data_IF_796743025056
#
_entry.id   IF_796743025056
#
_cell.length_a   1.000
_cell.length_b   1.000
_cell.length_c   1.000
_cell.angle_alpha   90.00
_cell.angle_beta   90.00
_cell.angle_gamma   90.00
#
_symmetry.space_group_name_H-M   'P 1'
#
loop_
_entity.id
_entity.type
_entity.pdbx_description
1 polymer ?
#
# COMPACT_ATOMS: atom_id res chain seq x y z
N UNK A 1 -12.71 4.13 -2.99
CA UNK A 1 -14.15 3.50 -2.92
C UNK A 1 -15.40 4.57 -3.78
N UNK A 2 -15.35 5.57 -3.38
CA UNK A 2 -16.67 6.29 -3.75
C UNK A 2 -16.58 6.72 -5.37
N UNK A 3 -15.30 6.84 -6.43
CA UNK A 3 -15.59 6.84 -7.67
C UNK A 3 -15.58 5.01 -8.48
N UNK A 4 -15.07 4.22 -7.80
CA UNK A 4 -15.48 2.87 -7.89
C UNK A 4 -17.67 2.76 -8.09
N UNK A 5 -17.80 3.20 -7.06
CA UNK A 5 -19.50 2.91 -7.16
C UNK A 5 -19.56 3.96 -7.53
N UNK A 6 -18.99 5.18 -8.02
CA UNK A 6 -19.95 6.17 -8.97
C UNK A 6 -20.13 5.43 -10.17
N UNK A 7 -18.54 5.15 -10.51
CA UNK A 7 -18.75 4.94 -12.31
C UNK A 7 -19.80 3.27 -12.31
N UNK A 8 -19.68 2.25 -10.97
CA UNK A 8 -20.77 1.14 -11.41
C UNK A 8 -21.84 1.61 -11.65
N UNK A 9 -22.35 2.76 -10.68
CA UNK A 9 -24.26 3.31 -11.19
C UNK A 9 -24.03 3.56 -12.46
N UNK A 10 -23.42 4.31 -12.87
CA UNK A 10 -23.52 5.31 -14.35
C UNK A 10 -23.29 3.54 -15.30
N UNK A 11 -23.33 2.37 -14.97
CA UNK A 11 -23.19 1.75 -15.96
C UNK A 11 -24.58 0.83 -16.47
N UNK A 12 -24.79 0.31 -17.64
CA UNK A 12 -25.86 0.28 -18.37
C UNK A 12 -26.34 -1.02 -18.24
N UNK A 13 -27.60 -1.71 -19.00
CA UNK A 13 -27.75 -3.03 -18.94
C UNK A 13 -26.49 -3.80 -19.85
N UNK A 14 -25.48 -3.46 -20.21
CA UNK A 14 -24.63 -4.58 -21.01
C UNK A 14 -24.22 -5.78 -19.72
N UNK A 15 -24.44 -6.45 -20.30
CA UNK A 15 -23.73 -8.12 -19.53
C UNK A 15 -22.37 -7.93 -19.64
N UNK A 16 -21.14 -7.09 -20.72
CA UNK A 16 -20.23 -7.28 -20.58
C UNK A 16 -19.68 -6.67 -19.75
N UNK A 17 -20.45 -5.49 -18.87
CA UNK A 17 -19.96 -4.18 -18.34
C UNK A 17 -20.27 -4.23 -17.49
N UNK A 18 -20.23 -4.77 -16.44
CA UNK A 18 -20.82 -4.99 -14.73
C UNK A 18 -20.22 -4.59 -13.35
N UNK A 19 -18.62 -4.78 -13.99
CA UNK A 19 -18.37 -3.74 -12.63
C UNK A 19 -16.88 -2.91 -13.01
N UNK A 20 -17.37 -1.79 -12.01
CA UNK A 20 -16.13 -0.73 -12.45
C UNK A 20 -15.08 -1.08 -11.22
N UNK A 21 -13.85 -0.33 -11.32
CA UNK A 21 -13.01 -0.32 -10.59
C UNK A 21 -11.99 1.54 -10.50
N UNK A 22 -11.35 1.76 -9.44
CA UNK A 22 -10.78 2.94 -9.10
C UNK A 22 -9.19 2.51 -8.33
N UNK A 23 -8.32 2.72 -8.90
CA UNK A 23 -6.67 2.76 -8.33
C UNK A 23 -6.56 4.12 -8.07
N UNK A 24 -5.58 4.61 -7.00
CA UNK A 24 -5.15 5.40 -6.60
C UNK A 24 -3.94 5.56 -6.36
N UNK A 25 -3.17 6.51 -7.38
CA UNK A 25 -1.64 5.97 -7.28
C UNK A 25 -0.39 7.47 -5.72
N UNK A 26 0.59 7.01 -6.29
CA UNK A 26 1.33 7.96 -4.52
C UNK A 26 0.99 9.61 -4.87
N UNK A 27 0.62 10.12 -5.95
CA UNK A 27 0.42 11.49 -6.23
C UNK A 27 -1.42 11.66 -5.90
N UNK A 28 -2.11 10.94 -5.61
CA UNK A 28 -3.76 11.05 -5.40
C UNK A 28 -4.29 10.84 -6.89
N UNK A 29 -3.96 10.82 -8.08
CA UNK A 29 -4.57 10.85 -9.03
C UNK A 29 -5.29 9.17 -8.91
N UNK A 30 -6.64 9.43 -9.17
CA UNK A 30 -7.22 8.61 -9.19
C UNK A 30 -7.80 7.94 -10.79
N UNK A 31 -7.77 6.47 -11.29
CA UNK A 31 -7.79 5.89 -12.24
C UNK A 31 -8.55 5.00 -12.09
N UNK A 32 -9.85 4.99 -13.42
CA UNK A 32 -11.01 4.38 -13.38
C UNK A 32 -10.80 3.46 -14.17
N UNK A 33 -11.37 2.33 -14.02
CA UNK A 33 -12.15 1.10 -15.11
C UNK A 33 -12.87 0.52 -15.52
N UNK A 34 -13.43 0.07 -16.12
CA UNK A 34 -14.76 -1.05 -16.19
C UNK A 34 -14.27 -2.56 -16.85
N UNK A 35 -14.61 -3.32 -16.49
CA UNK A 35 -14.74 -4.96 -17.10
C UNK A 35 -15.05 -5.12 -18.25
N UNK A 36 -14.26 -5.91 -19.32
CA UNK A 36 -14.82 -6.15 -20.40
C UNK A 36 -14.70 -8.05 -20.13
N UNK A 37 -15.98 -8.41 -19.85
CA UNK A 37 -16.45 -9.86 -20.04
C UNK A 37 -15.83 -10.35 -21.22
N UNK A 38 -15.21 -11.17 -21.75
CA UNK A 38 -15.08 -12.52 -22.19
C UNK A 38 -14.71 -13.28 -22.10
N UNK A 39 -14.80 -14.84 -22.75
CA UNK A 39 -14.51 -16.18 -22.17
C UNK A 39 -13.14 -16.62 -22.65
N UNK A 40 -12.37 -15.89 -23.10
CA UNK A 40 -10.80 -16.07 -22.85
C UNK A 40 -10.28 -15.51 -22.04
N UNK A 41 -10.78 -14.90 -20.75
CA UNK A 41 -10.46 -14.06 -19.82
C UNK A 41 -10.51 -12.61 -20.10
N UNK A 42 -11.25 -11.88 -20.79
CA UNK A 42 -11.24 -10.87 -20.85
C UNK A 42 -11.44 -9.80 -19.22
N UNK A 43 -10.31 -8.42 -19.32
CA UNK A 43 -9.82 -8.08 -18.15
C UNK A 43 -11.03 -7.82 -17.08
N UNK A 44 -10.63 -8.04 -15.86
CA UNK A 44 -11.70 -7.71 -14.77
C UNK A 44 -11.12 -5.65 -14.67
N UNK A 45 -12.09 -5.30 -13.85
CA UNK A 45 -12.58 -3.98 -14.33
C UNK A 45 -10.84 -3.44 -13.28
N UNK A 46 -10.47 -3.62 -12.62
CA UNK A 46 -9.20 -3.60 -11.82
C UNK A 46 -7.82 -3.65 -12.84
N UNK A 47 -8.12 -4.50 -13.63
CA UNK A 47 -6.68 -4.67 -14.57
C UNK A 47 -6.76 -3.43 -15.85
N UNK A 48 -8.01 -3.43 -15.75
CA UNK A 48 -8.15 -1.83 -16.83
C UNK A 48 -8.25 -1.02 -16.44
N UNK A 49 -7.99 -0.73 -14.96
CA UNK A 49 -7.78 0.55 -14.22
C UNK A 49 -6.60 0.69 -14.22
N UNK A 50 -5.26 -0.60 -13.99
CA UNK A 50 -3.95 -0.81 -14.49
C UNK A 50 -3.53 -0.14 -15.64
N UNK A 51 -3.90 -0.59 -16.43
CA UNK A 51 -3.83 -0.33 -17.59
C UNK A 51 -4.12 1.12 -17.66
N UNK A 52 -4.86 1.66 -17.38
CA UNK A 52 -5.52 3.11 -17.52
C UNK A 52 -4.21 4.22 -16.38
N UNK A 53 -3.68 3.57 -15.54
CA UNK A 53 -3.14 4.13 -14.83
C UNK A 53 -1.80 4.58 -15.71
N UNK A 54 -1.23 2.99 -16.19
CA UNK A 54 -0.03 2.67 -16.81
C UNK A 54 -0.03 3.71 -18.23
N UNK A 55 -1.26 3.59 -18.69
CA UNK A 55 -1.53 4.89 -20.01
C UNK A 55 -1.30 6.27 -19.58
N UNK A 56 -0.85 6.59 -18.45
CA UNK A 56 -1.19 8.32 -17.65
C UNK A 56 0.17 8.31 -17.15
N UNK A 57 0.72 7.40 -17.35
CA UNK A 57 2.68 7.74 -16.32
C UNK A 57 2.19 7.72 -14.91
N UNK A 58 1.60 6.78 -13.69
CA UNK A 58 1.27 6.72 -12.66
C UNK A 58 2.47 6.12 -12.32
N UNK A 59 2.76 6.12 -11.37
CA UNK A 59 3.37 5.65 -10.03
C UNK A 59 3.00 4.70 -9.52
N UNK A 60 3.43 4.30 -8.64
CA UNK A 60 3.02 3.13 -7.60
C UNK A 60 1.37 3.04 -7.32
N UNK A 61 0.64 2.38 -7.07
CA UNK A 61 -0.56 2.87 -6.73
C UNK A 61 -0.40 2.20 -5.78
N UNK A 62 -1.39 2.98 -4.55
CA UNK A 62 -1.07 2.77 -2.79
C UNK A 62 -2.89 2.32 -2.61
N UNK A 63 -3.98 2.44 -3.26
CA UNK A 63 -4.72 2.15 -2.57
C UNK A 63 -5.95 1.71 -3.94
N UNK A 64 -6.82 0.12 -4.27
CA UNK A 64 -7.86 0.10 -4.89
C UNK A 64 -8.90 -0.45 -4.48
N UNK A 65 -10.23 0.03 -5.58
CA UNK A 65 -11.96 -0.71 -4.94
C UNK A 65 -11.90 -1.57 -6.50
N UNK A 66 -13.01 -1.96 -6.15
CA UNK A 66 -14.39 -2.54 -7.33
C UNK A 66 -15.18 -2.82 -6.80
N UNK A 67 -16.26 -2.03 -7.43
CA UNK A 67 -18.15 -1.79 -7.27
C UNK A 67 -18.32 -2.57 -8.68
N UNK A 68 -19.67 -3.51 -7.96
CA UNK A 68 -20.51 -3.89 -8.99
C UNK A 68 -21.74 -2.91 -8.95
N UNK A 69 -22.14 -3.26 -10.42
CA UNK A 69 -23.16 -2.20 -11.10
C UNK A 69 -24.71 -2.70 -10.20
N UNK A 70 -25.70 -2.26 -10.46
CA UNK A 70 -26.96 -2.33 -10.13
C UNK A 70 -27.32 -2.10 -8.51
N UNK A 71 -26.08 -1.71 -7.44
CA UNK A 71 -25.99 -1.51 -6.25
C UNK A 71 -25.19 -2.35 -5.58
N UNK A 72 -24.65 -3.15 -6.17
CA UNK A 72 -24.11 -4.53 -5.94
C UNK A 72 -23.23 -4.53 -4.77
N UNK A 73 -22.52 -2.91 -4.61
CA UNK A 73 -21.77 -2.41 -3.81
C UNK A 73 -20.09 -2.93 -3.94
N UNK A 74 -19.07 -3.04 -3.02
CA UNK A 74 -17.64 -3.18 -3.60
C UNK A 74 -17.87 -4.80 -3.15
N UNK A 75 -17.08 -5.09 -4.39
CA UNK A 75 -16.24 -6.71 -4.94
C UNK A 75 -14.72 -6.71 -4.58
N UNK A 76 -14.83 -7.98 -3.48
CA UNK A 76 -13.46 -8.60 -3.42
C UNK A 76 -12.71 -8.86 -4.47
N UNK A 77 -10.99 -8.02 -4.76
CA UNK A 77 -10.83 -8.93 -6.54
C UNK A 77 -10.82 -9.96 -6.42
N UNK A 78 -10.80 -11.15 -8.20
CA UNK A 78 -10.95 -12.55 -7.65
C UNK A 78 -9.11 -12.71 -8.15
N UNK A 79 -9.25 -14.15 -7.94
CA UNK A 79 -7.88 -14.92 -7.55
C UNK A 79 -6.70 -14.01 -8.97
N UNK A 80 -7.29 -13.97 -10.38
CA UNK A 80 -6.16 -13.16 -11.31
C UNK A 80 -5.94 -11.76 -10.72
N UNK A 81 -6.69 -11.13 -10.62
CA UNK A 81 -6.68 -9.49 -10.37
C UNK A 81 -5.65 -9.72 -8.71
N UNK A 82 -6.03 -10.45 -7.51
CA UNK A 82 -5.38 -10.57 -6.86
C UNK A 82 -3.57 -10.73 -7.38
N UNK A 83 -3.03 -11.61 -7.99
CA UNK A 83 -2.17 -11.91 -8.19
C UNK A 83 -0.88 -10.86 -9.00
N UNK A 84 -2.02 -10.37 -10.09
CA UNK A 84 -1.40 -9.10 -10.88
C UNK A 84 -1.39 -8.02 -9.82
N UNK A 85 -2.13 -7.64 -9.27
CA UNK A 85 -1.61 -6.98 -8.22
C UNK A 85 -0.49 -6.86 -7.12
N UNK A 86 -0.55 -8.08 -6.72
CA UNK A 86 0.50 -9.03 -5.70
C UNK A 86 2.12 -8.27 -6.40
N UNK A 87 1.64 -8.70 -8.09
CA UNK A 87 3.19 -8.99 -8.88
C UNK A 87 3.48 -7.36 -9.39
N UNK A 88 2.71 -6.40 -9.22
CA UNK A 88 2.93 -5.08 -9.85
C UNK A 88 2.95 -4.26 -8.76
N UNK A 89 2.46 -4.35 -7.44
CA UNK A 89 1.88 -3.24 -7.05
C UNK A 89 1.82 -3.80 -5.34
N UNK A 90 2.58 -4.74 -5.09
CA UNK A 90 3.24 -5.76 -3.82
C UNK A 90 2.32 -5.12 -2.43
N UNK A 91 2.64 -3.54 -2.47
CA UNK A 91 2.14 -2.86 -1.53
C UNK A 91 0.86 -2.06 -1.61
N UNK A 92 0.28 -2.63 -2.59
CA UNK A 92 -1.17 -1.99 -2.58
C UNK A 92 -2.19 -2.10 -1.33
N UNK A 93 -3.25 -1.42 -1.25
CA UNK A 93 -4.57 -1.74 -0.01
C UNK A 93 -5.41 -1.94 -0.69
N UNK A 94 -6.05 -3.30 -0.48
CA UNK A 94 -7.38 -3.38 -1.12
C UNK A 94 -8.77 -2.78 -0.24
N UNK A 95 -9.61 -2.45 -1.06
CA UNK A 95 -10.78 -2.26 0.19
C UNK A 95 -11.94 -3.32 -0.39
N UNK A 96 -12.11 -3.83 0.97
CA UNK A 96 -13.12 -4.96 0.67
C UNK A 96 -14.29 -4.71 1.64
N UNK A 97 -15.11 -5.24 1.04
CA UNK A 97 -16.72 -5.20 1.87
C UNK A 97 -16.51 -6.11 3.20
N UNK A 98 -17.04 -5.90 4.46
CA UNK A 98 -17.04 -6.44 5.87
C UNK A 98 -18.12 -6.43 6.42
N UNK A 99 -18.58 -7.15 7.68
CA UNK A 99 -19.68 -7.16 8.17
C UNK A 99 -20.09 -5.50 8.65
N UNK A 100 -18.48 -5.39 9.02
CA UNK A 100 -18.79 -3.23 10.02
C UNK A 100 -18.30 -2.13 8.55
N UNK A 101 -18.65 -2.80 8.02
CA UNK A 101 -18.47 -1.78 6.63
C UNK A 101 -17.34 -1.96 5.62
N UNK A 102 -16.63 -1.48 4.39
CA UNK A 102 -15.80 -1.17 3.87
C UNK A 102 -13.97 -1.43 4.82
N UNK A 103 -13.59 -2.35 4.45
CA UNK A 103 -12.12 -2.27 5.08
C UNK A 103 -11.12 -2.49 4.26
N UNK A 104 -10.01 -2.02 4.59
CA UNK A 104 -8.70 -1.55 3.29
C UNK A 104 -7.79 -2.90 4.15
N UNK A 105 -7.00 -3.78 2.82
CA UNK A 105 -6.37 -4.83 3.29
C UNK A 105 -5.32 -4.95 2.36
N UNK A 106 -4.17 -4.81 3.15
CA UNK A 106 -2.84 -5.77 2.16
C UNK A 106 -3.20 -6.65 1.10
N UNK A 107 -2.79 -6.09 -0.18
CA UNK A 107 -2.77 -7.50 -1.03
C UNK A 107 -2.19 -8.78 -0.83
N UNK A 108 -1.26 -8.60 0.11
CA UNK A 108 -0.50 -10.26 0.26
C UNK A 108 -1.56 -11.13 1.12
N UNK A 109 -2.97 -10.35 1.59
CA UNK A 109 -3.29 -10.71 2.84
C UNK A 109 -4.43 -11.75 2.53
N UNK A 110 -4.82 -11.00 1.04
CA UNK A 110 -6.08 -11.78 0.36
C UNK A 110 -5.11 -12.68 -0.77
N UNK A 111 -3.91 -13.11 -0.52
CA UNK A 111 -3.39 -14.60 -1.25
C UNK A 111 -2.55 -15.20 -0.30
N UNK A 112 -2.92 -16.26 0.52
CA UNK A 112 -2.22 -17.21 1.35
C UNK A 112 -1.28 -17.92 0.72
N UNK A 113 0.11 -18.20 1.14
CA UNK A 113 0.76 -19.15 0.44
C UNK A 113 0.77 -18.70 -1.10
N UNK A 114 1.37 -17.84 -1.28
CA UNK A 114 0.67 -16.81 -3.15
C UNK A 114 2.36 -17.60 -3.29
N UNK A 115 2.25 -17.47 -5.05
CA UNK A 115 3.58 -17.61 -5.80
C UNK A 115 4.03 -16.14 -5.89
N UNK A 116 4.99 -15.93 -5.83
CA UNK A 116 5.72 -14.55 -5.90
C UNK A 116 6.70 -14.86 -7.38
N UNK A 117 6.46 -13.99 -8.12
CA UNK A 117 6.85 -14.26 -9.48
C UNK A 117 7.98 -13.39 -9.07
N UNK A 118 9.54 -13.89 -9.66
CA UNK A 118 10.53 -13.70 -9.03
C UNK A 118 11.31 -12.71 -9.94
N UNK A 119 10.99 -12.34 -11.28
CA UNK A 119 11.20 -11.69 -11.98
C UNK A 119 10.12 -10.41 -12.00
N UNK A 120 9.26 -10.23 -11.30
CA UNK A 120 8.68 -8.94 -10.70
C UNK A 120 9.51 -7.79 -10.24
N UNK A 121 9.67 -6.80 -11.28
CA UNK A 121 10.80 -5.54 -10.24
C UNK A 121 9.51 -3.98 -10.01
N UNK A 122 8.77 -4.42 -9.30
CA UNK A 122 7.63 -3.49 -8.84
C UNK A 122 8.28 -3.02 -7.68
N UNK A 123 7.73 -1.46 -8.37
CA UNK A 123 8.46 -0.45 -7.11
C UNK A 123 8.16 -0.65 -5.46
N UNK A 124 8.39 -0.52 -5.17
CA UNK A 124 8.07 -0.68 -3.70
C UNK A 124 7.37 1.07 -3.00
N UNK A 125 6.55 0.41 -1.62
CA UNK A 125 6.10 1.99 -1.41
C UNK A 125 5.83 1.94 0.14
N UNK A 126 6.87 2.82 1.08
CA UNK A 126 6.87 2.51 2.32
C UNK A 126 5.75 3.28 3.06
N UNK A 127 4.65 3.22 3.81
CA UNK A 127 4.22 4.47 4.76
C UNK A 127 4.50 4.69 5.56
N UNK A 128 4.17 5.88 5.65
CA UNK A 128 4.38 6.54 6.98
C UNK A 128 3.28 7.57 7.45
N UNK A 129 3.08 7.86 8.52
CA UNK A 129 2.26 8.91 8.77
C UNK A 129 2.44 10.23 8.57
N UNK A 130 2.25 11.18 7.52
CA UNK A 130 2.63 12.62 7.63
C UNK A 130 3.03 13.30 8.59
N UNK A 131 3.17 13.56 9.50
CA UNK A 131 4.14 14.15 10.67
C UNK A 131 5.09 13.40 10.52
N UNK A 132 6.19 12.27 10.19
CA UNK A 132 7.17 11.73 9.89
C UNK A 132 7.62 12.54 8.73
N UNK A 133 7.29 13.15 7.86
CA UNK A 133 7.62 13.33 6.92
C UNK A 133 8.89 14.64 6.79
N UNK A 134 8.93 15.94 7.65
CA UNK A 134 9.59 16.68 8.12
C UNK A 134 11.31 16.26 9.09
N UNK A 135 10.69 15.16 9.74
CA UNK A 135 12.07 14.42 10.85
C UNK A 135 12.57 13.26 9.22
N UNK A 136 12.30 13.15 8.53
CA UNK A 136 12.41 12.04 7.65
C UNK A 136 13.87 12.77 6.03
N UNK A 137 12.78 14.09 5.91
CA UNK A 137 13.58 15.19 5.29
C UNK A 137 14.81 15.47 5.88
N UNK A 138 14.63 15.57 7.00
CA UNK A 138 15.90 16.50 8.21
C UNK A 138 16.79 15.45 8.41
N UNK A 139 16.73 14.08 7.64
CA UNK A 139 17.48 12.98 8.02
C UNK A 139 17.56 12.62 9.93
N UNK A 140 16.98 13.15 10.37
CA UNK A 140 16.18 13.16 12.23
C UNK A 140 16.27 11.46 12.25
N UNK A 141 14.62 11.19 11.54
CA UNK A 141 14.41 10.09 11.18
C UNK A 141 15.17 8.81 10.28
N UNK A 142 15.56 8.06 10.48
CA UNK A 142 16.16 7.42 9.73
C UNK A 142 15.81 5.41 9.87
N UNK A 143 14.93 5.27 10.53
CA UNK A 143 14.10 3.97 10.68
C UNK A 143 12.98 3.60 11.22
N UNK A 144 12.39 2.53 11.12
CA UNK A 144 11.04 2.70 11.65
C UNK A 144 10.75 1.07 11.84
N UNK A 145 9.79 1.03 12.78
CA UNK A 145 9.51 -0.47 13.12
C UNK A 145 8.21 -1.10 12.41
N UNK A 146 7.91 -2.83 11.98
CA UNK A 146 7.24 -2.69 11.19
C UNK A 146 6.13 -3.56 12.09
N UNK A 147 5.39 -3.84 12.29
CA UNK A 147 4.83 -5.27 12.42
C UNK A 147 3.70 -5.68 11.36
N UNK A 148 3.98 -7.43 10.88
CA UNK A 148 3.09 -7.85 9.93
C UNK A 148 3.68 -6.93 8.96
N UNK A 149 4.57 -6.42 7.83
CA UNK A 149 4.66 -5.87 6.95
C UNK A 149 5.70 -6.39 6.18
N UNK A 150 5.77 -6.41 4.79
CA UNK A 150 6.63 -7.24 3.82
C UNK A 150 7.23 -6.33 3.13
N UNK A 151 8.14 -5.63 4.29
CA UNK A 151 9.11 -4.93 3.88
C UNK A 151 10.77 -5.68 2.95
N UNK A 152 11.08 -5.27 1.99
CA UNK A 152 12.35 -5.94 1.58
C UNK A 152 13.57 -4.72 1.18
N UNK A 153 14.89 -4.60 1.69
CA UNK A 153 15.99 -3.76 1.28
C UNK A 153 15.58 -3.78 -0.13
N UNK A 154 15.87 -1.86 -0.78
CA UNK A 154 15.73 -1.76 -2.39
C UNK A 154 15.65 -0.65 -2.23
N UNK A 155 15.24 0.17 -3.39
CA UNK A 155 14.65 1.59 -3.79
C UNK A 155 13.05 1.59 -3.23
N UNK A 156 12.56 2.27 -2.81
CA UNK A 156 11.64 2.73 -2.54
C UNK A 156 10.70 4.12 -2.25
N UNK A 157 9.71 4.41 -2.43
CA UNK A 157 9.06 5.26 -2.56
C UNK A 157 8.09 5.28 -1.41
N UNK A 158 8.54 6.65 -0.27
CA UNK A 158 7.82 6.55 1.21
C UNK A 158 6.86 7.65 1.17
N UNK A 159 5.96 7.27 1.41
CA UNK A 159 4.15 7.63 1.02
C UNK A 159 3.85 8.12 2.31
N UNK A 160 3.17 9.15 2.62
CA UNK A 160 2.47 9.82 3.46
C UNK A 160 1.04 9.95 3.84
N UNK A 161 0.84 9.38 4.39
CA UNK A 161 -0.94 8.48 4.64
C UNK A 161 -1.46 10.09 5.29
N UNK A 162 -2.66 10.40 4.46
CA UNK A 162 -3.77 11.82 5.24
C UNK A 162 -2.99 12.94 4.88
N UNK A 163 -1.95 12.84 4.01
CA UNK A 163 -1.11 14.35 3.63
C UNK A 163 -1.80 14.41 2.33
N UNK A 164 -2.84 15.85 2.42
CA UNK A 164 -3.62 16.26 1.39
C UNK A 164 -2.90 16.78 0.23
N UNK A 165 -1.34 17.35 0.32
CA UNK A 165 -0.50 17.44 -0.81
C UNK A 165 0.11 16.49 -1.36
N UNK A 166 -0.52 15.11 -0.56
CA UNK A 166 0.57 13.58 -1.27
C UNK A 166 1.46 14.19 -1.53
N UNK A 167 2.29 14.34 -0.44
CA UNK A 167 4.16 14.38 -0.53
C UNK A 167 4.48 12.77 -0.66
N UNK A 168 6.03 12.77 -1.05
CA UNK A 168 5.99 11.70 -1.14
C UNK A 168 7.27 11.91 -1.41
N UNK A 169 8.64 10.94 -0.91
CA UNK A 169 10.29 10.85 -0.32
C UNK A 169 10.70 9.79 -1.80
N UNK A 170 11.85 9.76 -2.72
CA UNK A 170 12.58 8.81 -3.26
C UNK A 170 13.45 8.49 -1.84
N UNK A 171 13.61 7.24 -1.49
CA UNK A 171 14.56 6.49 -0.73
C UNK A 171 15.03 5.20 -1.20
N UNK A 172 15.96 4.58 -0.57
CA UNK A 172 16.21 2.80 -0.14
C UNK A 172 16.16 2.47 1.23
N UNK A 173 15.20 1.51 1.47
CA UNK A 173 15.60 0.79 2.27
C UNK A 173 16.63 -0.10 2.82
N UNK A 174 17.82 0.19 3.29
CA UNK A 174 19.14 -0.07 3.74
C UNK A 174 19.35 -0.98 4.05
N UNK A 175 18.35 -1.55 5.55
CA UNK A 175 18.58 -2.83 6.21
C UNK A 175 17.16 -3.31 6.46
N UNK A 176 16.78 -4.56 6.97
CA UNK A 176 15.87 -4.79 7.58
C UNK A 176 16.14 -6.16 8.45
N UNK A 177 15.93 -5.85 10.09
CA UNK A 177 16.67 -6.58 10.66
C UNK A 177 15.22 -7.37 11.98
N UNK A 178 15.05 -8.09 11.86
CA UNK A 178 13.99 -8.50 12.85
C UNK A 178 14.52 -8.91 14.22
N UNK A 179 13.51 -8.64 15.14
CA UNK A 179 13.42 -9.11 16.77
C UNK A 179 12.09 -9.36 17.05
N UNK A 180 12.31 -10.24 18.73
CA UNK A 180 11.23 -10.48 18.95
C UNK A 180 10.75 -8.40 20.07
N UNK A 181 9.77 -8.52 19.63
CA UNK A 181 9.15 -6.73 20.41
C UNK A 181 9.34 -6.68 22.13
N UNK A 182 9.07 -8.13 23.02
CA UNK A 182 9.76 -7.93 24.14
C UNK A 182 11.10 -8.13 24.39
N UNK A 183 12.00 -8.33 23.71
CA UNK A 183 13.35 -8.46 23.98
C UNK A 183 14.16 -7.06 23.09
N UNK A 184 13.65 -6.59 22.41
CA UNK A 184 13.96 -5.51 21.57
C UNK A 184 14.54 -4.16 22.34
N UNK A 185 15.76 -3.83 22.06
CA UNK A 185 16.66 -3.22 23.08
C UNK A 185 16.16 -1.26 22.24
N UNK A 186 16.33 -0.48 23.17
CA UNK A 186 16.27 1.11 22.90
C UNK A 186 17.52 1.04 21.29
N UNK A 187 18.84 0.54 21.42
CA UNK A 187 19.63 0.35 20.89
C UNK A 187 19.97 -0.03 19.37
N UNK A 188 18.69 -1.60 19.56
CA UNK A 188 18.67 -2.17 18.53
C UNK A 188 17.41 -1.24 17.39
N UNK A 189 16.37 -0.69 18.58
CA UNK A 189 15.17 0.17 17.37
C UNK A 189 15.92 1.73 16.42
N UNK A 190 17.05 1.85 16.76
CA UNK A 190 17.84 3.43 16.75
C UNK A 190 16.88 4.28 17.35
N UNK A 191 16.72 4.01 18.47
CA UNK A 191 15.96 5.33 19.41
C UNK A 191 16.59 6.18 19.19
N UNK A 192 15.97 7.73 19.04
CA UNK A 192 16.34 8.72 19.36
C UNK A 192 17.13 9.11 21.19
N UNK A 193 17.95 9.91 21.26
CA UNK A 193 18.36 10.02 22.73
C UNK A 193 17.25 10.83 23.53
N UNK A 194 16.05 10.52 23.92
CA UNK A 194 15.00 10.88 24.36
C UNK A 194 13.72 9.91 24.52
N UNK A 195 13.76 8.70 23.57
CA UNK A 195 12.64 8.16 23.27
C UNK A 195 13.27 7.09 23.82
N UNK A 196 12.20 6.26 25.19
CA UNK A 196 11.93 5.55 25.91
C UNK A 196 11.47 3.76 25.26
N UNK A 197 12.30 2.72 25.38
CA UNK A 197 11.54 1.10 24.38
C UNK A 197 10.60 1.37 24.97
N UNK A 198 9.65 1.70 25.98
CA UNK A 198 8.16 1.48 26.66
C UNK A 198 7.79 2.62 25.87
N UNK A 199 7.86 3.62 26.16
CA UNK A 199 7.16 4.58 25.03
C UNK A 199 7.18 4.02 23.23
N UNK A 200 8.30 3.92 22.92
CA UNK A 200 8.10 3.10 21.76
C UNK A 200 6.73 1.88 21.40
N UNK A 201 6.53 1.09 22.75
CA UNK A 201 5.77 -0.36 22.83
C UNK A 201 4.65 0.16 22.69
N UNK A 202 4.22 1.32 23.72
CA UNK A 202 3.34 1.95 23.71
C UNK A 202 2.93 2.47 22.31
N UNK A 203 3.55 3.35 21.53
CA UNK A 203 3.18 3.89 20.54
C UNK A 203 2.92 2.68 19.47
N UNK A 204 3.53 1.71 19.31
CA UNK A 204 3.71 0.74 18.73
C UNK A 204 2.01 -0.42 18.91
N UNK A 205 2.22 -0.46 19.99
CA UNK A 205 -0.04 -1.00 20.80
C UNK A 205 -1.12 -0.09 20.07
N UNK A 206 -0.46 1.41 19.54
CA UNK A 206 -1.80 1.99 19.76
C UNK A 206 -1.48 2.35 17.74
N UNK A 207 -1.01 1.83 17.37
CA UNK A 207 -0.84 1.34 15.69
C UNK A 207 -0.70 0.32 15.09
N UNK A 208 -0.98 -0.65 15.95
CA UNK A 208 -1.24 -2.23 15.86
C UNK A 208 -1.83 -3.02 16.77
N UNK A 209 -3.16 -2.23 16.64
CA UNK A 209 -3.85 -2.80 18.32
C UNK A 209 -3.67 -4.68 18.08
N UNK A 210 -3.74 -5.54 17.26
CA UNK A 210 -3.74 -6.76 17.40
C UNK A 210 -2.49 -7.23 17.38
N UNK A 211 -1.16 -6.71 17.47
CA UNK A 211 0.29 -7.31 17.98
C UNK A 211 0.23 -7.49 19.42
N UNK A 212 0.67 -8.74 19.65
CA UNK A 212 1.27 -9.59 20.21
C UNK A 212 1.98 -8.51 21.42
N UNK A 213 2.61 -8.61 22.84
CA UNK A 213 2.97 -8.28 23.09
C UNK A 213 5.15 -8.78 22.85
N UNK A 214 4.52 -10.18 22.49
CA UNK A 214 6.22 -10.69 22.25
C UNK A 214 6.25 -11.19 20.30
N UNK A 215 5.31 -10.21 19.62
CA UNK A 215 5.86 -10.14 18.33
C UNK A 215 7.19 -10.02 17.65
N UNK A 216 6.77 -10.71 16.34
CA UNK A 216 7.99 -10.74 15.57
C UNK A 216 7.88 -8.93 15.22
N UNK A 217 8.84 -8.55 15.13
CA UNK A 217 9.02 -7.01 14.56
C UNK A 217 10.07 -6.64 13.82
N UNK A 218 9.94 -6.09 12.78
CA UNK A 218 11.08 -6.08 11.61
C UNK A 218 11.59 -4.20 12.05
N UNK A 219 12.58 -4.02 12.31
CA UNK A 219 13.38 -2.62 12.41
C UNK A 219 14.07 -2.80 11.28
N UNK A 220 13.30 -1.45 10.10
CA UNK A 220 13.57 -1.13 8.70
C UNK A 220 14.49 0.10 8.88
N UNK A 221 15.56 -0.04 8.42
CA UNK A 221 16.99 1.34 7.89
C UNK A 221 16.33 1.80 7.10
N UNK A 222 16.18 3.26 6.43
CA UNK A 222 16.11 3.75 5.40
C UNK A 222 16.70 5.17 4.97
N UNK A 223 17.39 5.57 3.92
CA UNK A 223 17.41 6.62 3.78
C UNK A 223 17.25 7.07 2.02
N UNK A 224 16.64 8.87 2.59
CA UNK A 224 16.27 9.36 1.38
C UNK A 224 17.25 10.32 0.06
N UNK A 225 16.95 9.62 -0.84
CA UNK A 225 17.54 10.00 -2.11
C UNK A 225 17.83 11.72 -1.82
N UNK A 226 18.87 12.25 -2.25
CA UNK A 226 18.75 13.41 -2.09
C UNK A 226 18.06 14.43 -3.24
N UNK A 227 17.17 15.00 -2.98
CA UNK A 227 16.54 15.97 -3.78
C UNK A 227 16.80 16.95 -5.09
N UNK A 228 16.71 16.25 -6.58
CA UNK A 228 17.32 16.93 -7.31
C UNK A 228 17.13 18.21 -7.61
N UNK A 229 16.89 19.00 -6.82
CA UNK A 229 16.74 20.33 -6.72
C UNK A 229 17.87 21.30 -5.38
N UNK A 230 18.74 20.89 -6.15
CA UNK A 230 20.28 21.98 -5.93
C UNK A 230 20.75 22.30 -7.01
N UNK A 231 20.04 22.58 -7.96
CA UNK A 231 21.22 23.19 -8.94
C UNK A 231 19.99 24.28 -10.36
N UNK A 232 19.43 25.42 -9.87
CA UNK A 232 19.14 26.38 -10.07
C UNK A 232 19.70 27.54 -9.59
#
# INVERSE_FOLDING_TARGET
>A
MAAAEQLARSLGSDQNHTVAAAAMDTAGRIHTGVNVAHFTGGPCAELVALGVAAASAAGPLVTIAAAGDGGRGLIPPCGRCRQVLLDLHPDVLVAVPTEDGPALRPIRKLLPDTYFFPDSHAARVVRFNKHYYEPIVDGRKTSTIRFDDSIVPGRAVFYFEDDDAHRVLNGTVTDVRRYRLDQLTAEQALLDAGTSIEQLKDGLGQHYPDMPDDAEVDVVTFAVEPSATSQR
#
